data_IF_810396301949
#
_entry.id   IF_810396301949
#
_cell.length_a   1.000
_cell.length_b   1.000
_cell.length_c   1.000
_cell.angle_alpha   90.00
_cell.angle_beta   90.00
_cell.angle_gamma   90.00
#
_symmetry.space_group_name_H-M   'P 1'
#
loop_
_entity.id
_entity.type
_entity.pdbx_description
1 polymer ?
#
# COMPACT_ATOMS: atom_id res chain seq x y z
N UNK A 1 -0.19 18.02 2.23
CA UNK A 1 0.13 16.94 1.61
C UNK A 1 1.22 15.95 2.77
N UNK A 2 0.10 15.01 2.72
CA UNK A 2 0.96 13.77 3.31
C UNK A 2 2.14 13.18 2.49
N UNK A 3 3.53 13.47 3.07
CA UNK A 3 4.54 12.72 2.33
C UNK A 3 4.63 11.36 2.52
N UNK A 4 4.70 10.87 1.58
CA UNK A 4 4.59 9.40 1.42
C UNK A 4 5.73 8.98 1.82
N UNK A 5 7.13 9.93 2.59
CA UNK A 5 7.84 9.46 3.87
C UNK A 5 7.43 9.44 5.05
N UNK A 6 6.43 10.02 5.46
CA UNK A 6 5.58 9.76 6.84
C UNK A 6 5.04 8.65 6.40
N UNK A 7 4.05 8.23 5.96
CA UNK A 7 3.71 6.61 6.06
C UNK A 7 4.88 6.20 5.86
N UNK A 8 5.83 6.08 4.96
CA UNK A 8 7.32 5.30 5.02
C UNK A 8 8.16 5.01 6.17
N UNK A 9 7.91 6.08 7.33
CA UNK A 9 8.32 6.15 8.24
C UNK A 9 7.34 5.60 9.73
N UNK A 10 6.25 6.00 9.25
CA UNK A 10 5.20 5.26 10.24
C UNK A 10 4.66 3.66 10.36
N UNK A 11 5.03 3.38 9.25
CA UNK A 11 4.53 2.04 8.58
C UNK A 11 5.84 1.01 8.23
N UNK A 12 6.84 1.50 8.28
CA UNK A 12 8.47 1.00 8.33
C UNK A 12 8.31 0.26 6.56
N UNK A 13 7.46 0.77 5.50
CA UNK A 13 7.46 0.66 4.34
C UNK A 13 8.53 1.30 3.65
N UNK A 14 9.08 0.75 2.27
CA UNK A 14 10.43 1.53 1.76
C UNK A 14 9.38 2.52 0.84
N UNK A 15 10.06 4.20 0.96
CA UNK A 15 9.37 4.75 0.00
C UNK A 15 9.22 4.47 -1.53
N UNK A 16 10.42 3.79 -1.75
CA UNK A 16 10.22 3.22 -3.18
C UNK A 16 8.68 2.11 -3.41
N UNK A 17 8.70 1.22 -2.49
CA UNK A 17 7.69 0.59 -2.56
C UNK A 17 6.09 1.43 -2.87
N UNK A 18 6.25 2.33 -1.83
CA UNK A 18 5.00 3.16 -1.60
C UNK A 18 4.87 4.32 -2.80
N UNK A 19 6.12 4.72 -3.75
CA UNK A 19 5.59 5.12 -4.54
C UNK A 19 5.52 4.20 -6.02
N UNK A 20 5.98 3.32 -5.63
CA UNK A 20 5.21 1.83 -7.20
C UNK A 20 3.96 1.94 -6.94
N UNK A 21 3.29 1.90 -5.19
CA UNK A 21 2.35 1.61 -5.63
C UNK A 21 1.25 2.70 -5.55
N UNK A 22 1.41 4.18 -5.34
CA UNK A 22 1.05 5.09 -5.88
C UNK A 22 1.23 5.69 -7.30
N UNK A 23 1.97 4.76 -8.12
CA UNK A 23 2.56 5.58 -8.95
C UNK A 23 1.97 4.21 -10.48
N UNK A 24 1.77 3.11 -9.80
CA UNK A 24 1.17 1.54 -10.28
C UNK A 24 1.09 0.74 -9.75
N UNK A 25 -0.29 0.81 -10.01
CA UNK A 25 -1.33 -0.56 -9.58
C UNK A 25 -1.11 -1.91 -9.62
N UNK A 26 -0.08 -2.16 -10.82
CA UNK A 26 0.46 -3.55 -10.85
C UNK A 26 1.25 -4.03 -10.19
N UNK A 27 1.44 -3.34 -8.84
CA UNK A 27 2.98 -3.31 -8.08
C UNK A 27 2.65 -5.07 -7.51
N UNK A 28 3.40 -6.02 -6.98
CA UNK A 28 3.36 -7.01 -6.16
C UNK A 28 4.15 -6.67 -4.94
N UNK A 29 3.04 -6.30 -3.99
CA UNK A 29 3.40 -5.78 -2.95
C UNK A 29 2.67 -7.55 -1.76
N UNK A 30 3.58 -7.44 -0.77
CA UNK A 30 3.64 -8.55 0.43
C UNK A 30 2.62 -8.09 1.45
N UNK A 31 1.47 -9.46 2.08
CA UNK A 31 0.81 -9.07 3.04
C UNK A 31 1.16 -8.67 4.05
N UNK A 32 2.62 -8.76 4.60
CA UNK A 32 3.10 -7.78 5.55
C UNK A 32 3.07 -6.26 5.23
N UNK A 33 3.31 -5.63 4.04
CA UNK A 33 3.21 -4.91 3.97
C UNK A 33 1.58 -4.07 4.31
N UNK A 34 0.73 -4.62 3.50
CA UNK A 34 -0.99 -4.80 3.46
C UNK A 34 -1.24 -4.32 5.09
N UNK A 35 -0.96 -5.17 5.74
CA UNK A 35 -1.06 -5.02 7.35
C UNK A 35 -0.73 -4.02 7.95
N UNK A 36 0.65 -3.75 7.45
CA UNK A 36 0.99 -2.25 8.05
C UNK A 36 0.08 -1.11 7.55
N UNK A 37 -0.15 -1.52 6.16
CA UNK A 37 -1.00 0.15 5.85
C UNK A 37 -1.90 0.21 6.06
N UNK A 38 -3.04 -1.15 6.52
CA UNK A 38 -4.27 -0.99 7.26
C UNK A 38 -4.05 -0.91 8.69
N UNK A 39 -3.18 -1.18 9.30
CA UNK A 39 -2.81 -0.93 10.72
C UNK A 39 -2.55 0.72 10.81
N UNK A 40 -1.72 1.06 9.91
CA UNK A 40 -1.88 2.99 9.55
C UNK A 40 -2.88 3.77 9.56
N UNK A 41 -3.55 2.95 8.12
CA UNK A 41 -4.95 4.16 7.57
C UNK A 41 -6.20 3.90 8.86
N UNK A 42 -6.03 2.53 9.76
CA UNK A 42 -7.21 2.27 10.85
C UNK A 42 -8.45 1.73 9.98
N UNK A 43 -7.71 1.16 9.08
CA UNK A 43 -8.89 0.08 7.57
C UNK A 43 -8.95 -0.75 7.70
N UNK A 44 -9.67 -1.90 6.84
CA UNK A 44 -10.02 -3.01 6.42
C UNK A 44 -9.14 -3.18 5.74
N UNK A 45 -8.71 -4.60 5.26
CA UNK A 45 -7.94 -4.96 3.99
C UNK A 45 -8.45 -4.75 2.67
N UNK A 46 -9.99 -4.63 2.61
CA UNK A 46 -10.73 -4.52 1.57
C UNK A 46 -11.22 -3.01 0.63
N UNK A 47 -10.53 -1.88 2.11
CA UNK A 47 -10.49 -0.48 1.68
C UNK A 47 -9.15 -0.26 0.75
N UNK A 48 -8.17 -1.02 1.10
CA UNK A 48 -6.73 -1.06 0.47
C UNK A 48 -6.51 -2.08 -1.01
N UNK A 49 -7.29 -2.89 -0.62
CA UNK A 49 -6.92 -4.33 -1.88
C UNK A 49 -8.29 -4.44 -2.22
N UNK A 50 -8.62 -4.98 -3.36
CA UNK A 50 -9.32 -5.19 -4.59
C UNK A 50 -8.69 -6.28 -5.19
N UNK A 51 -9.62 -7.56 -5.28
CA UNK A 51 -9.62 -8.15 -6.43
C UNK A 51 -9.60 -7.71 -7.74
N UNK A 52 -8.56 -7.52 -8.62
CA UNK A 52 -8.83 -6.76 -9.52
C UNK A 52 -8.85 -8.48 -11.05
N UNK A 53 -9.86 -8.85 -11.54
CA UNK A 53 -9.40 -9.83 -12.31
C UNK A 53 -8.66 -9.24 -13.57
N UNK A 54 -7.90 -10.34 -14.10
CA UNK A 54 -7.05 -9.67 -15.44
C UNK A 54 -8.35 -9.96 -16.65
N UNK A 55 -8.55 -8.67 -17.43
CA UNK A 55 -9.39 -8.34 -18.15
C UNK A 55 -9.11 -9.02 -19.52
N UNK A 56 -8.74 -10.40 -19.68
CA UNK A 56 -7.93 -10.83 -21.26
C UNK A 56 -9.17 -10.46 -21.97
#
# INVERSE_FOLDING_TARGET
MVQLKEIAEATGVHRVTLSKLANNKEYNVGVDTIEKLCAYFQCGIGEIAEYVPERS
#
